data_IF_295698882831
#
_entry.id   IF_295698882831
#
_cell.length_a   1.000
_cell.length_b   1.000
_cell.length_c   1.000
_cell.angle_alpha   90.00
_cell.angle_beta   90.00
_cell.angle_gamma   90.00
#
_symmetry.space_group_name_H-M   'P 1'
#
loop_
_entity.id
_entity.type
_entity.pdbx_description
1 polymer ?
#
# COMPACT_ATOMS: atom_id res chain seq x y z
N UNK A 1 -23.29 12.46 48.07
CA UNK A 1 -23.21 13.24 46.95
C UNK A 1 -22.08 13.75 46.25
N UNK A 2 -21.77 12.68 45.79
CA UNK A 2 -20.33 12.47 45.05
C UNK A 2 -20.36 12.82 43.88
N UNK A 3 -19.85 13.91 42.91
CA UNK A 3 -19.94 14.58 41.68
C UNK A 3 -19.39 13.43 40.98
N UNK A 4 -19.87 12.93 39.60
CA UNK A 4 -19.30 12.34 38.64
C UNK A 4 -18.36 12.77 37.91
N UNK A 5 -17.45 12.33 38.05
CA UNK A 5 -15.94 12.46 37.33
C UNK A 5 -16.23 12.20 36.11
N UNK A 6 -16.63 12.68 34.82
CA UNK A 6 -16.87 13.15 33.51
C UNK A 6 -15.38 12.31 33.39
N UNK A 7 -15.44 11.06 32.46
CA UNK A 7 -14.30 10.34 31.85
C UNK A 7 -13.51 11.01 30.69
N UNK A 8 -12.66 12.30 31.22
CA UNK A 8 -12.18 13.16 29.66
C UNK A 8 -11.91 12.13 28.61
N UNK A 9 -12.71 12.47 27.54
CA UNK A 9 -12.91 11.82 26.14
C UNK A 9 -11.22 12.02 25.89
N UNK A 10 -10.58 10.37 25.97
CA UNK A 10 -9.21 10.41 25.02
C UNK A 10 -9.78 10.63 23.88
N UNK A 11 -9.33 12.26 23.56
CA UNK A 11 -9.27 11.97 22.16
C UNK A 11 -8.78 11.32 21.48
N UNK A 12 -9.01 10.33 20.39
CA UNK A 12 -9.05 9.63 19.41
C UNK A 12 -7.91 10.31 18.08
N UNK A 13 -6.34 9.65 18.46
CA UNK A 13 -5.49 10.08 17.51
C UNK A 13 -5.62 9.80 16.35
N UNK A 14 -6.38 10.93 15.31
CA UNK A 14 -6.08 10.73 13.89
C UNK A 14 -5.27 9.97 13.13
N UNK A 15 -5.24 8.75 12.72
CA UNK A 15 -3.87 8.65 12.15
C UNK A 15 -3.33 9.19 11.17
N UNK A 16 -2.03 10.05 11.19
CA UNK A 16 -1.52 10.58 10.42
C UNK A 16 -1.33 10.26 9.11
N UNK A 17 -2.11 10.74 7.83
CA UNK A 17 -1.91 10.56 6.42
C UNK A 17 -0.65 11.15 5.34
N UNK A 18 0.41 11.94 6.70
CA UNK A 18 1.41 11.87 5.76
C UNK A 18 2.28 10.55 5.29
N UNK A 19 2.04 9.45 6.32
CA UNK A 19 2.92 8.60 5.91
C UNK A 19 2.78 7.85 4.32
N UNK A 20 1.29 7.89 4.11
CA UNK A 20 0.76 7.39 2.93
C UNK A 20 1.40 8.37 1.73
N UNK A 21 1.23 9.59 2.04
CA UNK A 21 1.62 10.37 1.14
C UNK A 21 3.06 10.16 0.56
N UNK A 22 4.39 10.18 1.83
CA UNK A 22 5.31 9.73 1.57
C UNK A 22 5.79 8.82 0.53
N UNK A 23 4.66 7.17 0.95
CA UNK A 23 4.51 6.20 -0.09
C UNK A 23 4.04 6.45 -1.10
N UNK A 24 3.11 7.20 -1.67
CA UNK A 24 2.85 7.47 -2.71
C UNK A 24 4.28 8.77 -3.78
N UNK A 25 4.90 9.61 -2.86
CA UNK A 25 6.02 10.42 -3.56
C UNK A 25 7.15 9.07 -3.89
N UNK A 26 7.50 8.20 -3.37
CA UNK A 26 8.28 7.41 -3.39
C UNK A 26 8.28 6.42 -4.45
N UNK A 27 6.71 6.12 -4.62
CA UNK A 27 6.26 5.49 -5.89
C UNK A 27 6.57 6.29 -7.03
N UNK A 28 6.90 7.50 -7.03
CA UNK A 28 6.69 8.21 -8.16
C UNK A 28 7.67 8.73 -8.37
N UNK A 29 8.96 8.61 -7.18
CA UNK A 29 10.67 8.83 -7.61
C UNK A 29 11.05 7.09 -8.57
N UNK A 30 10.12 6.18 -7.94
CA UNK A 30 11.15 4.84 -8.68
C UNK A 30 10.37 5.18 -9.88
N UNK A 31 8.91 5.16 -10.14
CA UNK A 31 8.53 5.10 -11.46
C UNK A 31 9.07 6.34 -12.63
N UNK A 32 9.38 7.48 -11.86
CA UNK A 32 10.10 8.25 -13.09
C UNK A 32 11.52 7.98 -13.55
N UNK A 33 11.98 7.44 -12.12
CA UNK A 33 13.96 6.90 -12.42
C UNK A 33 13.71 5.82 -13.34
N UNK A 34 12.41 5.65 -13.52
CA UNK A 34 12.73 3.98 -14.86
C UNK A 34 12.78 4.41 -15.81
N UNK A 35 13.56 3.37 -16.63
CA UNK A 35 14.08 4.09 -18.58
C UNK A 35 12.28 4.11 -18.90
N UNK A 36 12.44 5.20 -20.17
CA UNK A 36 11.35 5.73 -21.02
C UNK A 36 10.61 4.58 -21.58
N UNK A 37 11.47 3.34 -22.07
CA UNK A 37 10.64 2.34 -22.35
C UNK A 37 9.82 1.10 -21.98
N UNK A 38 10.18 1.46 -20.57
CA UNK A 38 9.58 0.94 -19.51
C UNK A 38 7.98 1.93 -18.76
N UNK A 39 7.75 2.78 -19.26
CA UNK A 39 6.60 3.67 -18.78
C UNK A 39 5.69 3.96 -19.36
N UNK A 40 4.75 3.71 -19.21
CA UNK A 40 3.70 4.15 -20.07
C UNK A 40 3.30 5.28 -20.60
N UNK A 41 3.15 5.39 -21.70
CA UNK A 41 2.92 7.27 -22.34
C UNK A 41 3.98 8.17 -22.18
N UNK A 42 3.81 9.08 -22.15
CA UNK A 42 4.49 10.31 -21.53
C UNK A 42 5.12 10.63 -20.40
N UNK A 43 6.06 10.40 -19.50
CA UNK A 43 6.68 10.35 -18.53
C UNK A 43 6.18 11.26 -17.61
N UNK A 44 5.89 12.59 -18.13
CA UNK A 44 5.15 13.47 -17.32
C UNK A 44 3.54 12.86 -16.67
N UNK A 45 2.88 11.96 -17.93
CA UNK A 45 1.42 11.74 -17.63
C UNK A 45 0.79 11.43 -15.80
N UNK A 46 1.44 9.71 -15.46
CA UNK A 46 1.13 9.63 -14.65
C UNK A 46 1.73 10.19 -13.16
N UNK A 47 2.82 11.22 -13.30
CA UNK A 47 2.99 12.13 -11.74
C UNK A 47 1.95 13.26 -12.03
N UNK A 48 1.54 13.48 -13.35
CA UNK A 48 0.89 14.79 -13.18
C UNK A 48 -0.92 14.13 -12.38
N UNK A 49 -0.48 13.00 -13.05
CA UNK A 49 -2.40 12.85 -12.57
C UNK A 49 -2.41 11.95 -11.43
N UNK A 50 -1.62 11.70 -10.80
CA UNK A 50 -1.13 11.17 -9.29
C UNK A 50 -1.25 12.61 -8.54
N UNK A 51 -0.31 13.39 -8.87
CA UNK A 51 -0.15 14.91 -8.00
C UNK A 51 -1.13 15.71 -7.87
N UNK A 52 -2.13 15.47 -9.33
CA UNK A 52 -3.54 15.93 -9.49
C UNK A 52 -4.61 15.73 -8.20
N UNK A 53 -4.47 14.69 -8.02
CA UNK A 53 -4.99 13.94 -6.80
C UNK A 53 -5.00 13.91 -5.61
N UNK A 54 -2.98 14.28 -4.98
CA UNK A 54 -2.74 13.86 -3.78
C UNK A 54 -2.81 15.23 -3.50
N UNK A 55 -2.38 16.05 -4.10
CA UNK A 55 -2.45 18.01 -3.65
C UNK A 55 -3.50 18.12 -3.09
N UNK A 56 -4.71 17.99 -3.44
CA UNK A 56 -6.09 18.31 -2.96
C UNK A 56 -6.64 17.31 -1.51
N UNK A 57 -5.94 16.00 -1.76
CA UNK A 57 -6.55 15.08 -0.50
C UNK A 57 -5.70 15.15 0.37
N UNK A 58 -4.06 16.02 0.13
CA UNK A 58 -3.28 16.34 1.18
C UNK A 58 -3.54 17.67 1.93
N UNK A 59 -4.01 18.84 1.44
CA UNK A 59 -4.18 19.88 1.36
C UNK A 59 -5.93 20.27 2.05
N UNK A 60 -6.36 19.93 1.01
CA UNK A 60 -7.75 20.51 1.60
C UNK A 60 -8.84 19.31 1.62
N UNK A 61 -8.78 17.70 2.15
CA UNK A 61 -9.04 17.46 3.28
C UNK A 61 -9.22 17.67 4.55
N UNK A 62 -8.20 17.70 4.95
CA UNK A 62 -8.43 18.41 6.70
C UNK A 62 -9.24 19.17 6.84
N UNK A 63 -9.07 20.21 6.26
CA UNK A 63 -10.18 21.45 6.18
C UNK A 63 -11.75 21.33 5.60
N UNK A 64 -12.02 20.09 5.32
CA UNK A 64 -13.54 19.82 5.27
C UNK A 64 -14.02 18.27 5.50
N UNK A 65 -14.53 19.02 6.60
CA UNK A 65 -15.49 18.00 7.52
C UNK A 65 -16.45 17.17 6.56
N UNK A 66 -16.69 17.69 5.54
CA UNK A 66 -17.85 16.92 4.91
C UNK A 66 -18.24 15.30 3.82
N UNK A 67 -17.13 15.85 3.43
CA UNK A 67 -17.21 14.88 1.84
C UNK A 67 -15.99 13.75 2.32
N UNK A 68 -16.19 12.76 3.32
CA UNK A 68 -15.33 11.79 3.22
C UNK A 68 -15.38 10.59 2.05
N UNK A 69 -16.78 10.34 1.46
CA UNK A 69 -16.77 9.64 0.65
C UNK A 69 -16.15 9.87 -0.83
N UNK A 70 -16.02 11.45 -1.21
CA UNK A 70 -15.40 11.66 -1.85
C UNK A 70 -13.83 11.88 -2.15
N UNK A 71 -13.33 11.77 -0.84
CA UNK A 71 -12.02 11.92 -0.38
C UNK A 71 -11.48 10.20 -0.26
N UNK A 72 -12.11 9.65 0.46
CA UNK A 72 -11.85 7.82 0.04
C UNK A 72 -11.95 7.73 -1.38
N UNK A 73 -13.08 7.99 -2.44
CA UNK A 73 -12.43 7.89 -3.87
C UNK A 73 -11.49 8.14 -4.70
N UNK A 74 -11.09 9.64 -4.04
CA UNK A 74 -9.72 10.36 -4.52
C UNK A 74 -8.32 9.43 -4.42
N UNK A 75 -8.79 9.05 -3.01
CA UNK A 75 -7.30 8.21 -2.49
C UNK A 75 -7.38 6.84 -3.12
N UNK A 76 -9.11 5.83 -3.38
CA UNK A 76 -8.49 4.70 -4.05
C UNK A 76 -8.40 5.12 -5.28
N UNK A 77 -8.77 6.03 -6.24
CA UNK A 77 -8.27 6.09 -7.44
C UNK A 77 -6.76 6.71 -7.90
N UNK A 78 -6.59 6.99 -7.04
CA UNK A 78 -4.94 7.52 -6.47
C UNK A 78 -4.29 6.68 -6.19
N UNK A 79 -4.51 5.47 -5.83
CA UNK A 79 -3.66 4.09 -5.09
C UNK A 79 -3.40 3.16 -7.04
N UNK A 80 -5.13 3.04 -7.58
CA UNK A 80 -5.17 2.35 -8.63
C UNK A 80 -4.76 2.74 -9.96
N UNK A 81 -4.48 4.38 -10.37
CA UNK A 81 -3.52 4.57 -10.79
C UNK A 81 -2.31 4.55 -11.06
N UNK A 82 -1.63 4.74 -9.74
CA UNK A 82 -0.35 3.96 -9.48
C UNK A 82 0.32 2.50 -9.85
N UNK A 83 -1.14 1.75 -9.27
CA UNK A 83 -0.92 0.52 -9.37
C UNK A 83 -1.02 -0.14 -10.63
N UNK A 84 -1.78 0.46 -11.54
CA UNK A 84 -2.03 -0.02 -12.87
C UNK A 84 -0.58 0.70 -13.52
N UNK A 85 -0.03 1.70 -13.79
CA UNK A 85 1.21 1.68 -13.93
C UNK A 85 2.36 0.90 -13.86
N UNK A 86 2.33 0.86 -12.68
CA UNK A 86 3.17 -0.04 -12.27
C UNK A 86 2.86 -1.39 -12.66
N UNK A 87 1.87 -2.36 -12.98
CA UNK A 87 1.81 -3.38 -13.75
C UNK A 87 2.03 -2.97 -15.16
N UNK A 88 1.59 -2.12 -15.61
CA UNK A 88 2.11 -1.52 -17.17
C UNK A 88 2.91 -1.77 -17.51
N UNK A 89 4.38 -1.09 -16.76
CA UNK A 89 5.60 -0.94 -16.59
C UNK A 89 6.51 -2.60 -16.33
N UNK A 90 5.93 -3.57 -15.80
CA UNK A 90 6.03 -4.89 -15.67
C UNK A 90 5.56 -5.90 -16.84
N UNK A 91 4.58 -4.97 -17.30
CA UNK A 91 4.26 -6.05 -18.43
C UNK A 91 5.27 -5.08 -19.35
N UNK A 92 5.81 -4.12 -19.96
CA UNK A 92 6.58 -3.77 -20.60
C UNK A 92 8.02 -4.24 -20.06
N UNK A 93 8.42 -4.62 -19.26
CA UNK A 93 9.75 -5.22 -18.76
C UNK A 93 9.71 -6.37 -19.64
N UNK A 94 8.93 -7.41 -19.20
CA UNK A 94 8.39 -8.86 -19.79
C UNK A 94 8.45 -8.58 -21.30
N UNK A 95 7.92 -7.51 -21.82
CA UNK A 95 7.92 -7.07 -23.58
C UNK A 95 9.39 -7.27 -23.83
N UNK A 96 10.03 -6.28 -23.27
CA UNK A 96 11.33 -5.81 -23.18
C UNK A 96 12.52 -7.14 -23.41
N UNK A 97 12.27 -7.95 -22.60
CA UNK A 97 12.81 -8.93 -22.46
C UNK A 97 12.69 -9.64 -23.76
N UNK A 98 11.52 -10.17 -24.02
CA UNK A 98 11.02 -11.34 -24.96
C UNK A 98 11.56 -10.74 -26.21
N UNK A 99 11.48 -9.16 -26.70
CA UNK A 99 11.48 -9.35 -28.00
C UNK A 99 13.17 -8.94 -27.96
N UNK A 100 14.30 -9.31 -27.26
CA UNK A 100 15.28 -9.60 -27.56
C UNK A 100 16.26 -8.39 -27.74
N UNK A 101 16.06 -7.34 -27.10
CA UNK A 101 16.12 -6.13 -27.02
C UNK A 101 17.24 -5.44 -26.85
N UNK A 102 18.42 -5.78 -28.11
CA UNK A 102 19.47 -5.51 -27.90
C UNK A 102 20.41 -4.05 -27.23
N UNK A 103 19.25 -3.47 -27.04
CA UNK A 103 19.88 -1.92 -26.20
C UNK A 103 19.39 -1.81 -24.77
N UNK A 104 19.12 -2.65 -24.17
CA UNK A 104 19.48 -2.81 -22.21
C UNK A 104 20.33 -3.51 -21.89
N UNK A 105 21.15 -3.05 -21.09
CA UNK A 105 22.26 -3.57 -20.03
C UNK A 105 21.33 -4.59 -19.15
N UNK A 106 22.08 -5.82 -19.02
CA UNK A 106 20.94 -6.45 -17.78
C UNK A 106 21.34 -5.79 -16.29
N UNK A 107 22.28 -4.89 -16.06
CA UNK A 107 22.10 -4.32 -14.91
C UNK A 107 20.74 -3.41 -15.03
N UNK A 108 20.72 -2.53 -15.93
CA UNK A 108 19.64 -1.46 -16.11
C UNK A 108 17.69 -2.42 -16.06
N UNK A 109 17.63 -3.49 -16.60
CA UNK A 109 16.58 -4.62 -16.13
C UNK A 109 16.58 -5.04 -14.72
N UNK A 110 17.62 -5.64 -14.56
CA UNK A 110 17.78 -5.78 -12.91
C UNK A 110 17.06 -4.58 -11.94
N UNK A 111 17.72 -3.56 -12.06
CA UNK A 111 17.19 -2.15 -11.44
C UNK A 111 16.20 -2.05 -11.85
N UNK A 112 15.44 -1.96 -13.01
CA UNK A 112 13.84 -1.38 -13.34
C UNK A 112 13.14 -2.46 -12.79
N UNK A 113 13.28 -3.89 -12.47
CA UNK A 113 12.61 -5.19 -11.86
C UNK A 113 12.35 -4.67 -10.35
N UNK A 114 13.35 -4.76 -9.69
CA UNK A 114 13.53 -4.26 -8.18
C UNK A 114 12.83 -3.05 -8.13
N UNK A 115 12.74 -1.63 -9.42
CA UNK A 115 12.13 -0.73 -8.88
C UNK A 115 10.00 -0.87 -8.92
N UNK A 116 10.44 -1.85 -10.06
CA UNK A 116 8.86 -2.20 -10.25
C UNK A 116 8.39 -2.90 -8.67
N UNK A 117 9.14 -3.79 -8.19
CA UNK A 117 8.84 -4.70 -7.11
C UNK A 117 8.72 -3.93 -5.77
N UNK A 118 9.61 -2.63 -5.68
CA UNK A 118 9.79 -1.93 -4.52
C UNK A 118 8.36 -1.33 -4.89
N UNK A 119 7.96 -0.55 -5.92
CA UNK A 119 6.35 0.14 -6.11
C UNK A 119 5.61 -0.45 -5.59
N UNK A 120 5.44 -2.25 -6.34
CA UNK A 120 4.22 -3.02 -5.70
C UNK A 120 4.39 -3.34 -4.00
N UNK A 121 5.47 -3.46 -3.10
CA UNK A 121 4.90 -3.00 -1.81
C UNK A 121 4.53 -2.59 -1.34
N UNK A 122 5.19 -1.02 -2.04
CA UNK A 122 4.43 0.08 -1.62
C UNK A 122 3.09 0.69 -1.89
N UNK A 123 2.51 0.33 -2.97
CA UNK A 123 1.40 0.17 -3.36
C UNK A 123 0.34 -0.28 -2.88
N UNK A 124 0.78 -1.55 -2.77
CA UNK A 124 -0.60 -2.77 -2.04
C UNK A 124 0.21 -2.15 -0.63
N UNK A 125 0.60 -1.96 0.16
CA UNK A 125 0.87 -1.58 1.40
C UNK A 125 -0.17 -0.22 1.22
N UNK A 126 -0.58 0.26 0.32
CA UNK A 126 -1.67 1.43 0.76
C UNK A 126 -3.03 1.11 0.37
N UNK A 127 -3.04 -0.07 -0.39
CA UNK A 127 -4.14 -0.58 -0.68
C UNK A 127 -4.51 -0.94 0.45
N UNK A 128 -3.87 -1.78 0.80
CA UNK A 128 -4.13 -2.66 2.61
C UNK A 128 -4.13 -1.51 3.68
N UNK A 129 -4.07 -0.39 3.66
CA UNK A 129 -3.91 0.76 4.45
C UNK A 129 -5.47 1.37 4.22
N UNK A 130 -6.05 1.72 3.39
CA UNK A 130 -7.07 2.56 2.58
C UNK A 130 -8.25 1.24 2.49
N UNK A 131 -8.09 0.16 2.46
CA UNK A 131 -9.68 -0.76 2.43
C UNK A 131 -9.84 -1.44 4.15
N UNK A 132 -8.82 -1.86 4.85
CA UNK A 132 -8.98 -2.35 6.40
C UNK A 132 -9.54 -1.75 6.59
N UNK A 133 -11.46 -2.46 7.06
CA UNK A 133 -12.30 -1.53 7.80
C UNK A 133 -12.65 -0.60 7.32
N UNK A 134 -12.65 0.06 6.18
CA UNK A 134 -13.25 1.16 5.75
C UNK A 134 -12.45 2.24 5.50
N UNK A 135 -11.09 2.08 5.86
CA UNK A 135 -10.07 3.09 5.96
C UNK A 135 -9.65 3.79 7.21
N UNK A 136 -8.57 4.45 6.68
CA UNK A 136 -7.72 5.13 8.58
C UNK A 136 -9.38 5.77 9.33
N UNK A 137 -9.67 7.10 8.25
CA UNK A 137 -10.84 7.73 9.04
C UNK A 137 -11.80 6.85 9.89
N UNK A 138 -12.32 5.92 9.03
CA UNK A 138 -13.65 5.06 9.68
C UNK A 138 -12.80 4.09 10.89
N UNK A 139 -11.60 3.63 10.73
CA UNK A 139 -11.20 3.09 11.57
C UNK A 139 -10.46 3.95 13.29
N UNK A 140 -10.24 5.31 12.99
CA UNK A 140 -10.04 6.22 14.11
C UNK A 140 -11.58 6.45 14.87
N UNK A 141 -12.27 6.95 13.76
CA UNK A 141 -14.03 6.88 14.74
C UNK A 141 -14.92 5.88 15.15
N UNK A 142 -14.25 4.82 15.11
CA UNK A 142 -14.86 3.35 15.88
C UNK A 142 -14.40 2.71 17.01
N UNK A 143 -15.02 2.47 17.94
CA UNK A 143 -14.67 1.64 19.02
C UNK A 143 -14.65 0.36 18.44
N UNK A 144 -13.47 -0.05 18.80
CA UNK A 144 -12.85 -1.75 18.78
C UNK A 144 -13.77 -2.76 19.60
N UNK A 145 -14.65 -3.44 18.64
CA UNK A 145 -15.27 -4.37 19.03
C UNK A 145 -16.81 -4.64 18.91
N UNK A 146 -17.40 -3.50 18.72
CA UNK A 146 -18.95 -3.17 18.32
C UNK A 146 -19.24 -3.19 16.43
N UNK A 147 -19.24 -4.44 16.11
CA UNK A 147 -19.85 -4.43 14.42
C UNK A 147 -18.97 -4.02 13.28
N UNK A 148 -17.49 -4.13 13.70
CA UNK A 148 -16.63 -3.55 12.61
C UNK A 148 -16.13 -4.69 11.86
N UNK A 149 -16.31 -4.54 10.30
CA UNK A 149 -15.52 -5.07 9.58
C UNK A 149 -14.00 -4.76 9.21
N UNK A 150 -13.40 -5.66 10.06
CA UNK A 150 -11.76 -5.85 9.77
C UNK A 150 -11.32 -6.45 9.00
N UNK A 151 -10.28 -6.46 7.78
CA UNK A 151 -10.48 -7.35 6.54
C UNK A 151 -9.16 -8.30 6.51
N UNK A 152 -8.32 -7.51 7.94
CA UNK A 152 -6.92 -7.87 8.13
C UNK A 152 -6.88 -8.21 9.78
N UNK A 153 -7.00 -9.56 10.13
CA UNK A 153 -6.19 -9.71 11.30
C UNK A 153 -5.43 -10.46 12.20
N UNK A 154 -4.85 -8.67 12.51
CA UNK A 154 -3.10 -8.70 12.65
C UNK A 154 -2.68 -9.28 14.02
N UNK A 155 -1.41 -10.66 14.70
CA UNK A 155 -1.39 -11.06 15.77
C UNK A 155 -1.68 -9.87 16.95
N UNK A 156 -1.21 -8.90 16.87
CA UNK A 156 -1.08 -8.19 18.15
C UNK A 156 -2.55 -7.58 18.22
N UNK A 157 -3.68 -7.68 17.25
CA UNK A 157 -5.10 -7.51 17.80
C UNK A 157 -5.34 -8.71 18.47
N UNK A 158 -5.22 -10.26 18.53
CA UNK A 158 -5.61 -11.44 18.46
C UNK A 158 -4.77 -11.39 20.28
N UNK A 159 -3.62 -10.77 20.06
CA UNK A 159 -2.68 -11.04 21.74
C UNK A 159 -3.32 -9.87 22.88
N UNK A 160 -4.02 -8.72 22.39
CA UNK A 160 -4.35 -8.12 22.68
C UNK A 160 -5.72 -8.45 23.66
N UNK A 161 -6.73 -8.92 22.57
CA UNK A 161 -8.28 -9.90 23.44
C UNK A 161 -7.91 -10.45 24.14
N UNK A 162 -6.89 -11.24 24.35
CA UNK A 162 -6.20 -12.18 25.48
C UNK A 162 -5.80 -12.17 26.41
N UNK A 163 -5.08 -10.58 26.57
CA UNK A 163 -4.20 -10.33 27.70
C UNK A 163 -5.00 -8.84 27.89
N UNK A 164 -5.82 -8.44 27.63
CA UNK A 164 -6.14 -7.02 28.11
C UNK A 164 -6.17 -6.94 30.02
N UNK A 165 -5.41 -6.20 29.78
CA UNK A 165 -5.23 -5.53 30.93
C UNK A 165 -6.25 -4.11 31.24
N UNK A 166 -7.28 -3.89 31.42
CA UNK A 166 -8.06 -2.26 31.60
C UNK A 166 -7.59 -1.31 31.90
N UNK A 167 -6.07 -1.47 31.67
CA UNK A 167 -5.51 0.14 32.08
C UNK A 167 -4.62 0.45 30.30
N UNK A 168 -4.70 -0.80 29.49
CA UNK A 168 -3.83 -0.55 28.19
C UNK A 168 -5.15 0.04 26.92
N UNK A 169 -4.58 1.26 26.58
CA UNK A 169 -5.68 1.40 25.19
C UNK A 169 -4.88 0.33 23.83
N UNK A 170 -6.99 -0.41 23.48
CA UNK A 170 -6.32 -1.09 22.49
C UNK A 170 -5.57 -0.83 21.59
N UNK A 171 -4.79 -1.96 21.10
CA UNK A 171 -3.60 -1.81 20.03
C UNK A 171 -4.45 -1.72 18.24
N UNK A 172 -3.64 -0.59 17.69
CA UNK A 172 -4.36 -0.47 16.42
C UNK A 172 -3.24 -0.18 15.28
N UNK A 173 -3.65 -0.62 14.25
CA UNK A 173 -2.24 -0.94 12.92
C UNK A 173 -1.95 -0.07 12.67
N UNK A 174 -1.06 0.62 11.99
CA UNK A 174 -0.39 1.81 11.60
C UNK A 174 -0.04 1.15 10.54
N UNK A 175 -0.08 2.81 9.20
CA UNK A 175 0.65 2.28 7.97
C UNK A 175 1.79 1.50 7.74
N UNK A 176 2.44 1.24 8.97
CA UNK A 176 4.27 0.56 8.78
C UNK A 176 3.49 -1.03 8.79
N UNK A 177 2.65 -0.54 9.77
CA UNK A 177 2.40 -2.86 9.78
C UNK A 177 1.82 -3.25 8.19
N UNK A 178 1.00 -2.25 7.35
CA UNK A 178 0.34 -2.89 6.31
C UNK A 178 1.12 -2.96 5.43
N UNK A 179 2.70 -1.76 5.56
CA UNK A 179 3.67 -2.49 4.51
C UNK A 179 4.57 -3.15 4.47
N UNK A 180 4.38 -3.41 6.21
CA UNK A 180 5.64 -4.99 6.30
C UNK A 180 3.93 -6.07 6.11
N UNK A 181 3.17 -5.94 6.34
CA UNK A 181 2.06 -7.03 5.46
C UNK A 181 2.31 -7.14 4.14
N UNK A 182 2.62 -5.94 3.42
CA UNK A 182 3.21 -5.99 1.91
C UNK A 182 4.03 -6.44 1.52
N UNK A 183 5.45 -6.44 1.86
CA UNK A 183 6.42 -7.08 2.15
C UNK A 183 6.78 -8.00 2.45
N UNK A 184 5.93 -8.77 3.49
CA UNK A 184 5.94 -10.49 3.13
C UNK A 184 5.09 -11.06 2.37
N UNK A 185 4.28 -10.45 1.76
CA UNK A 185 3.34 -11.11 1.18
C UNK A 185 4.10 -10.90 -0.46
N UNK A 186 4.56 -9.83 -0.97
CA UNK A 186 5.55 -9.87 -1.94
C UNK A 186 6.42 -10.48 -2.03
N UNK A 187 7.48 -11.09 -0.59
CA UNK A 187 8.33 -11.53 -1.11
C UNK A 187 8.24 -13.11 -0.52
N UNK A 188 6.92 -14.06 -0.54
CA UNK A 188 6.45 -15.24 0.17
C UNK A 188 7.65 -15.57 1.06
N UNK A 189 8.45 -15.00 1.93
CA UNK A 189 9.41 -15.62 2.72
C UNK A 189 8.21 -15.80 4.19
N UNK A 190 7.19 -16.19 3.90
CA UNK A 190 6.44 -16.50 5.42
C UNK A 190 5.45 -15.47 4.93
N UNK A 191 4.11 -15.97 5.70
CA UNK A 191 3.01 -15.01 6.10
C UNK A 191 3.49 -14.28 6.95
N UNK A 192 3.29 -12.91 7.24
CA UNK A 192 3.01 -12.40 8.27
C UNK A 192 1.91 -12.87 9.13
N UNK A 193 1.96 -13.28 10.34
CA UNK A 193 0.97 -13.76 11.33
C UNK A 193 -0.51 -13.09 11.01
N UNK A 194 -0.72 -12.37 10.04
CA UNK A 194 -1.72 -11.44 9.59
C UNK A 194 -2.45 -12.53 8.66
N UNK A 195 -3.97 -12.79 9.32
CA UNK A 195 -4.86 -13.56 8.17
C UNK A 195 -5.95 -12.10 7.42
N UNK A 196 -5.90 -12.52 6.16
CA UNK A 196 -6.81 -11.73 5.29
C UNK A 196 -8.73 -12.81 5.61
N UNK A 197 -9.44 -12.02 6.24
CA UNK A 197 -10.49 -12.03 7.01
C UNK A 197 -11.31 -12.08 6.04
N UNK A 198 -11.65 -11.56 4.66
CA UNK A 198 -12.68 -11.13 3.96
C UNK A 198 -12.13 -11.45 2.40
N UNK A 199 -12.96 -11.33 1.61
CA UNK A 199 -12.62 -11.94 0.21
C UNK A 199 -11.79 -10.74 -0.25
N UNK A 200 -12.02 -9.32 0.01
CA UNK A 200 -11.35 -8.27 -0.40
C UNK A 200 -9.50 -8.14 -0.23
N UNK A 201 -9.20 -8.70 1.40
CA UNK A 201 -8.35 -8.96 1.53
C UNK A 201 -7.56 -9.89 0.74
N UNK A 202 -8.55 -10.68 1.01
CA UNK A 202 -7.73 -12.12 0.35
C UNK A 202 -7.13 -11.84 -1.47
N UNK A 203 -8.34 -11.46 -2.54
CA UNK A 203 -8.01 -10.98 -3.55
C UNK A 203 -6.82 -10.42 -3.90
N UNK A 204 -7.02 -9.02 -2.54
CA UNK A 204 -5.94 -7.86 -3.12
C UNK A 204 -4.27 -8.47 -2.45
N UNK A 205 -4.22 -10.11 -2.04
CA UNK A 205 -3.18 -10.70 -1.29
C UNK A 205 -2.40 -11.31 -2.16
N UNK A 206 -3.68 -12.06 -3.11
CA UNK A 206 -3.21 -12.92 -4.64
C UNK A 206 -3.10 -12.01 -5.43
N UNK A 207 -3.06 -10.96 -5.69
CA UNK A 207 -3.11 -10.02 -6.90
C UNK A 207 -1.64 -9.33 -6.28
N UNK A 208 -1.04 -9.14 -5.28
CA UNK A 208 -0.07 -8.59 -5.05
C UNK A 208 1.40 -9.80 -5.38
N UNK A 209 0.93 -11.20 -4.39
CA UNK A 209 1.18 -12.07 -4.24
C UNK A 209 2.22 -12.67 -5.91
N UNK A 210 1.27 -12.23 -7.02
CA UNK A 210 1.06 -12.77 -8.51
C UNK A 210 2.15 -11.89 -8.73
N UNK A 211 1.31 -10.64 -8.68
CA UNK A 211 2.40 -9.67 -9.51
C UNK A 211 3.74 -9.87 -9.01
N UNK A 212 4.50 -10.08 -7.61
CA UNK A 212 5.47 -9.93 -7.52
C UNK A 212 6.07 -11.16 -7.40
N UNK A 213 5.71 -12.31 -7.55
CA UNK A 213 6.21 -13.45 -8.08
C UNK A 213 6.98 -13.43 -9.54
N UNK A 214 5.68 -13.19 -10.81
CA UNK A 214 6.69 -12.88 -12.32
C UNK A 214 7.42 -12.15 -11.79
N UNK A 215 7.72 -10.76 -10.61
CA UNK A 215 8.82 -9.61 -11.20
C UNK A 215 9.87 -9.95 -10.74
N UNK A 216 10.21 -11.32 -9.53
CA UNK A 216 10.91 -12.06 -9.00
C UNK A 216 11.80 -12.87 -9.95
N UNK A 217 10.79 -13.77 -10.52
CA UNK A 217 10.88 -14.66 -11.83
C UNK A 217 11.39 -13.91 -13.62
N UNK A 218 11.27 -12.94 -13.45
CA UNK A 218 11.85 -11.56 -14.19
C UNK A 218 13.55 -11.74 -13.58
N UNK A 219 13.74 -11.15 -12.28
CA UNK A 219 14.89 -10.85 -11.73
C UNK A 219 15.89 -11.81 -11.57
N UNK A 220 15.50 -13.30 -11.27
CA UNK A 220 15.65 -14.43 -11.14
C UNK A 220 16.38 -14.91 -12.56
N UNK A 221 15.76 -14.93 -13.81
CA UNK A 221 15.96 -15.43 -15.00
C UNK A 221 16.51 -14.25 -15.91
N UNK A 222 17.12 -12.92 -15.12
CA UNK A 222 17.98 -12.03 -15.70
C UNK A 222 18.93 -11.97 -15.24
N UNK A 223 19.24 -12.76 -14.05
CA UNK A 223 20.68 -12.82 -13.00
C UNK A 223 21.73 -13.86 -13.17
N UNK A 224 20.73 -14.60 -13.67
CA UNK A 224 21.32 -16.30 -14.75
C UNK A 224 22.00 -15.74 -15.72
N UNK A 225 21.38 -14.89 -16.50
CA UNK A 225 21.86 -14.61 -17.70
C UNK A 225 23.32 -13.31 -18.32
N UNK A 226 23.51 -12.64 -16.91
CA UNK A 226 24.99 -12.16 -16.66
C UNK A 226 25.99 -12.71 -16.00
N UNK A 227 25.52 -14.17 -15.16
CA UNK A 227 26.60 -14.59 -14.69
C UNK A 227 26.89 -15.82 -15.69
N UNK A 228 26.69 -16.32 -16.49
CA UNK A 228 27.07 -17.10 -17.79
C UNK A 228 27.43 -16.02 -18.74
#
# INVERSE_FOLDING_TARGET
>A
MKPHQQADGSSVSDEPRWHASVAVILSLILYITLPPRLTFGPLWLVPLLTLSLLIPLSIVAPARRGEKRLERAASIALIAIVNLANILSLALLIHSLASHGRNATGQELLLSAFQIWLTNVLVFGLWYWETDGGGPDARAGSVLGKGRRIDFLFPQLAASEVARSESSPPWRPKFFDYVFLSFCTATAFSPADTYPLTQTGKLLMMTEALVSFVTIAVIAARAINIIS
#
